data_IF_034463981306
#
_entry.id   IF_034463981306
#
_cell.length_a   1.000
_cell.length_b   1.000
_cell.length_c   1.000
_cell.angle_alpha   90.00
_cell.angle_beta   90.00
_cell.angle_gamma   90.00
#
_symmetry.space_group_name_H-M   'P 1'
#
loop_
_entity.id
_entity.type
_entity.pdbx_description
1 polymer ?
#
# COMPACT_ATOMS: atom_id res chain seq x y z
N UNK A 1 -68.77 43.27 34.34
CA UNK A 1 -68.25 42.04 34.11
C UNK A 1 -68.62 40.90 33.43
N UNK A 2 -69.85 41.43 33.12
CA UNK A 2 -70.87 40.41 32.20
C UNK A 2 -70.49 40.98 30.76
N UNK A 3 -70.47 41.77 30.14
CA UNK A 3 -70.35 42.15 29.11
C UNK A 3 -68.86 41.77 28.85
N UNK A 4 -67.71 41.47 29.08
CA UNK A 4 -66.63 41.58 29.03
C UNK A 4 -65.96 40.10 29.33
N UNK A 5 -66.64 38.93 30.08
CA UNK A 5 -66.87 37.41 29.82
C UNK A 5 -67.64 37.34 28.34
N UNK A 6 -68.92 37.88 27.93
CA UNK A 6 -69.33 37.42 26.95
C UNK A 6 -69.06 37.94 25.95
N UNK A 7 -68.72 38.91 25.47
CA UNK A 7 -67.12 39.33 24.47
C UNK A 7 -66.02 38.34 24.18
N UNK A 8 -65.54 38.11 25.31
CA UNK A 8 -64.11 36.70 25.50
C UNK A 8 -65.00 35.49 25.07
N UNK A 9 -66.28 35.11 25.43
CA UNK A 9 -67.33 33.51 24.70
C UNK A 9 -67.06 33.84 23.72
N UNK A 10 -67.53 34.85 23.13
CA UNK A 10 -67.90 35.04 21.53
C UNK A 10 -66.83 35.03 20.56
N UNK A 11 -65.54 35.15 21.09
CA UNK A 11 -64.06 35.61 20.86
C UNK A 11 -63.97 34.32 20.30
N UNK A 12 -63.82 33.30 21.59
CA UNK A 12 -63.18 32.06 21.95
C UNK A 12 -64.33 31.24 20.56
N UNK A 13 -65.30 31.17 20.56
CA UNK A 13 -66.51 30.47 19.76
C UNK A 13 -66.13 31.16 18.17
N UNK A 14 -65.45 32.18 18.12
CA UNK A 14 -65.50 32.55 17.01
C UNK A 14 -64.12 32.02 16.30
N UNK A 15 -63.19 31.49 17.02
CA UNK A 15 -62.12 30.74 16.47
C UNK A 15 -62.76 29.58 16.27
N UNK A 16 -62.01 29.44 14.58
CA UNK A 16 -62.27 28.18 13.54
C UNK A 16 -61.23 27.15 14.50
N UNK A 17 -61.34 26.73 15.31
CA UNK A 17 -60.29 25.25 15.93
C UNK A 17 -60.09 24.41 14.38
N UNK A 18 -60.85 24.02 13.63
CA UNK A 18 -60.36 23.26 12.84
C UNK A 18 -59.39 23.79 11.70
N UNK A 19 -59.46 25.23 11.56
CA UNK A 19 -58.52 25.60 10.61
C UNK A 19 -57.10 25.57 11.28
N UNK A 20 -57.28 26.56 12.59
CA UNK A 20 -55.90 26.06 13.96
C UNK A 20 -55.50 24.83 13.83
N UNK A 21 -56.42 24.00 13.98
CA UNK A 21 -55.34 22.62 14.27
C UNK A 21 -55.13 22.33 12.43
N UNK A 22 -55.55 22.45 11.28
CA UNK A 22 -55.15 22.08 10.29
C UNK A 22 -53.78 22.90 9.82
N UNK A 23 -53.61 23.89 10.32
CA UNK A 23 -52.45 24.56 9.93
C UNK A 23 -51.46 24.24 11.06
N UNK A 24 -51.70 23.76 12.14
CA UNK A 24 -51.22 22.97 13.21
C UNK A 24 -50.34 21.58 12.61
N UNK A 25 -51.08 21.08 11.93
CA UNK A 25 -50.85 19.96 11.74
C UNK A 25 -50.04 19.99 10.77
N UNK A 26 -50.08 21.01 9.37
CA UNK A 26 -49.50 21.18 8.06
C UNK A 26 -48.05 21.46 8.19
N UNK A 27 -47.97 22.59 9.91
CA UNK A 27 -46.56 22.56 10.26
C UNK A 27 -45.80 21.90 10.74
N UNK A 28 -46.20 20.41 11.60
CA UNK A 28 -45.58 19.36 12.19
C UNK A 28 -45.27 18.76 11.04
N UNK A 29 -45.88 17.99 9.92
CA UNK A 29 -45.46 17.55 9.00
C UNK A 29 -44.51 18.02 7.95
N UNK A 30 -44.34 19.61 7.85
CA UNK A 30 -43.83 20.44 7.53
C UNK A 30 -42.59 20.04 8.02
N UNK A 31 -42.21 20.54 9.29
CA UNK A 31 -41.13 20.22 10.01
C UNK A 31 -40.50 19.16 9.83
N UNK A 32 -41.09 17.65 10.03
CA UNK A 32 -40.98 16.39 9.87
C UNK A 32 -40.24 16.35 8.98
N UNK A 33 -41.13 16.21 7.29
CA UNK A 33 -40.57 16.04 6.12
C UNK A 33 -39.14 17.18 5.99
N UNK A 34 -38.76 18.59 6.15
CA UNK A 34 -37.63 18.91 6.36
C UNK A 34 -36.49 18.54 6.72
N UNK A 35 -36.81 17.51 7.87
CA UNK A 35 -35.58 17.43 8.99
C UNK A 35 -35.12 16.58 8.51
N UNK A 36 -36.14 15.16 8.26
CA UNK A 36 -36.07 14.15 7.25
C UNK A 36 -35.07 14.67 5.89
N UNK A 37 -35.59 15.46 5.48
CA UNK A 37 -34.91 15.64 4.17
C UNK A 37 -33.23 16.74 4.47
N UNK A 38 -33.22 17.45 5.19
CA UNK A 38 -31.66 17.85 5.83
C UNK A 38 -31.05 16.87 6.34
N UNK A 39 -31.54 15.89 7.27
CA UNK A 39 -30.94 14.60 7.66
C UNK A 39 -29.80 13.83 6.52
N UNK A 40 -31.47 13.49 5.86
CA UNK A 40 -30.66 12.32 4.70
C UNK A 40 -29.51 13.39 3.65
N UNK A 41 -29.57 14.83 3.71
CA UNK A 41 -28.61 15.40 2.67
C UNK A 41 -27.16 15.98 3.32
N UNK A 42 -27.32 15.65 4.72
CA UNK A 42 -26.31 15.73 5.51
C UNK A 42 -25.63 14.22 5.30
N UNK A 43 -26.35 13.30 5.65
CA UNK A 43 -25.85 11.88 5.44
C UNK A 43 -24.99 11.68 4.28
N UNK A 44 -25.49 12.17 2.96
CA UNK A 44 -24.72 11.90 1.88
C UNK A 44 -23.67 12.71 1.69
N UNK A 45 -23.45 14.26 2.36
CA UNK A 45 -22.47 14.53 2.20
C UNK A 45 -21.55 13.98 3.19
N UNK A 46 -21.67 13.99 3.80
CA UNK A 46 -21.29 12.93 5.21
C UNK A 46 -20.15 11.75 4.56
N UNK A 47 -20.67 11.00 3.39
CA UNK A 47 -20.83 9.92 2.96
C UNK A 47 -19.23 10.45 1.65
N UNK A 48 -20.22 11.25 1.17
CA UNK A 48 -19.17 11.77 0.01
C UNK A 48 -17.92 12.41 0.56
N UNK A 49 -17.89 13.51 1.34
CA UNK A 49 -16.88 13.78 2.65
C UNK A 49 -15.64 12.31 2.65
N UNK A 50 -16.49 11.37 3.54
CA UNK A 50 -15.56 10.35 3.79
C UNK A 50 -14.91 9.57 2.58
N UNK A 51 -15.89 9.54 1.75
CA UNK A 51 -15.37 8.83 0.11
C UNK A 51 -13.58 10.09 0.15
N UNK A 52 -13.76 11.05 -0.25
CA UNK A 52 -12.80 11.64 -0.75
C UNK A 52 -11.55 11.61 -0.03
N UNK A 53 -11.85 11.83 1.91
CA UNK A 53 -10.57 12.12 2.41
C UNK A 53 -9.59 10.42 2.94
N UNK A 54 -10.89 9.23 2.28
CA UNK A 54 -10.25 7.57 2.22
C UNK A 54 -9.21 7.91 0.93
N UNK A 55 -9.89 8.36 -0.29
CA UNK A 55 -9.00 7.99 -1.32
C UNK A 55 -7.88 9.05 -1.65
N UNK A 56 -8.17 9.76 -0.82
CA UNK A 56 -6.86 10.99 -0.55
C UNK A 56 -5.77 10.47 0.08
N UNK A 57 -6.53 9.48 1.41
CA UNK A 57 -5.23 9.09 1.99
C UNK A 57 -4.73 7.59 1.62
N UNK A 58 -5.85 7.14 0.33
CA UNK A 58 -5.11 5.94 -0.02
C UNK A 58 -3.62 6.38 -1.11
N UNK A 59 -4.21 7.53 -1.97
CA UNK A 59 -3.06 7.89 -3.01
C UNK A 59 -1.92 7.64 -2.20
N UNK A 60 -2.06 8.82 -1.03
CA UNK A 60 -0.61 9.13 -0.37
C UNK A 60 0.19 7.80 -0.31
N UNK A 61 -0.60 6.85 0.38
CA UNK A 61 0.22 5.63 0.69
C UNK A 61 0.61 4.60 -0.06
N UNK A 62 -0.35 4.66 -1.68
CA UNK A 62 0.32 3.69 -3.06
C UNK A 62 1.50 5.26 -3.15
N UNK A 63 1.75 5.86 -3.04
CA UNK A 63 2.93 7.07 -3.32
C UNK A 63 4.14 6.48 -2.32
N UNK A 64 4.29 6.06 -1.41
CA UNK A 64 5.07 5.78 -0.68
C UNK A 64 5.36 4.59 -0.73
N UNK A 65 4.29 3.86 -1.19
CA UNK A 65 4.56 2.32 -1.67
C UNK A 65 4.93 2.03 -2.84
N UNK A 66 5.07 2.61 -3.92
CA UNK A 66 5.63 2.64 -5.24
C UNK A 66 7.46 3.55 -4.98
N UNK A 67 7.36 4.04 -4.52
CA UNK A 67 9.00 4.72 -3.81
C UNK A 67 9.55 3.33 -3.27
N UNK A 68 8.87 3.11 -2.15
CA UNK A 68 10.00 1.44 -1.65
C UNK A 68 10.08 0.61 -2.70
N UNK A 69 9.01 0.68 -3.76
CA UNK A 69 8.90 -0.48 -4.26
C UNK A 69 10.43 -0.36 -5.73
N UNK A 70 10.40 1.13 -6.00
CA UNK A 70 11.22 1.44 -7.01
C UNK A 70 12.64 1.85 -6.11
N UNK A 71 12.93 1.32 -5.29
CA UNK A 71 14.08 1.14 -4.55
C UNK A 71 14.66 -0.07 -4.36
N UNK A 72 13.51 -1.29 -3.99
CA UNK A 72 13.41 -2.47 -4.16
C UNK A 72 13.73 -3.14 -5.41
N UNK A 73 12.95 -2.83 -6.72
CA UNK A 73 13.41 -2.81 -7.79
C UNK A 73 15.02 -2.40 -8.29
N UNK A 74 15.51 -1.22 -7.77
CA UNK A 74 17.03 -0.70 -7.99
C UNK A 74 17.97 -1.81 -7.69
N UNK A 75 17.42 -2.83 -6.58
CA UNK A 75 18.44 -3.27 -5.81
C UNK A 75 19.19 -4.88 -6.71
N UNK A 76 20.61 -4.73 -6.95
CA UNK A 76 21.20 -6.22 -7.19
C UNK A 76 22.05 -6.82 -6.81
N UNK A 77 22.62 -7.81 -6.85
CA UNK A 77 23.43 -8.90 -6.77
C UNK A 77 24.78 -9.02 -7.00
N UNK A 78 25.16 -8.15 -7.69
CA UNK A 78 26.24 -8.34 -8.37
C UNK A 78 27.47 -8.29 -7.48
N UNK A 79 27.23 -7.52 -6.31
CA UNK A 79 28.28 -8.08 -4.69
C UNK A 79 28.91 -9.61 -4.82
N UNK A 80 27.97 -10.22 -5.22
CA UNK A 80 28.66 -12.03 -4.91
C UNK A 80 29.65 -12.18 -6.14
N UNK A 81 29.18 -11.70 -7.53
CA UNK A 81 30.44 -11.81 -8.33
C UNK A 81 31.62 -10.97 -8.13
N UNK A 82 31.60 -10.14 -7.59
CA UNK A 82 32.37 -8.92 -7.34
C UNK A 82 33.64 -9.34 -6.15
N UNK A 83 32.77 -10.70 -4.91
CA UNK A 83 33.57 -11.40 -3.87
C UNK A 83 34.15 -12.33 -4.70
N UNK A 84 33.79 -13.15 -5.17
CA UNK A 84 34.03 -14.51 -6.12
C UNK A 84 35.38 -13.89 -7.03
N UNK A 85 35.16 -12.41 -7.68
CA UNK A 85 36.43 -12.26 -8.36
C UNK A 85 37.58 -12.00 -8.13
N UNK A 86 37.49 -11.09 -6.50
CA UNK A 86 38.40 -10.85 -5.27
C UNK A 86 38.98 -12.01 -4.90
N UNK A 87 38.27 -13.00 -4.22
CA UNK A 87 39.10 -14.05 -3.95
C UNK A 87 39.59 -14.74 -4.94
N UNK A 88 39.44 -14.91 -6.41
CA UNK A 88 39.95 -15.69 -7.78
C UNK A 88 41.25 -14.84 -7.25
N UNK A 89 41.31 -13.51 -7.32
CA UNK A 89 42.27 -12.65 -7.85
C UNK A 89 43.96 -12.39 -7.01
N UNK A 90 43.14 -12.79 -5.63
CA UNK A 90 43.97 -12.58 -4.34
C UNK A 90 44.33 -13.75 -3.65
N UNK A 91 44.42 -14.84 -4.57
CA UNK A 91 44.94 -16.30 -3.88
C UNK A 91 45.73 -16.35 -3.45
N UNK A 92 46.09 -16.41 -2.03
CA UNK A 92 47.22 -16.79 -1.10
C UNK A 92 48.34 -17.82 -1.97
N UNK A 93 49.42 -17.54 -2.11
CA UNK A 93 50.31 -18.64 -2.50
C UNK A 93 51.36 -18.51 -1.28
N UNK A 94 51.92 -19.36 -0.84
CA UNK A 94 53.29 -19.89 0.36
C UNK A 94 54.37 -19.81 -0.40
N UNK A 95 54.72 -18.85 -1.67
CA UNK A 95 55.73 -18.73 -2.21
C UNK A 95 56.10 -17.16 -2.42
N UNK A 96 54.86 -16.61 -2.02
CA UNK A 96 54.76 -15.08 -1.68
C UNK A 96 55.79 -14.91 -0.10
N UNK A 97 56.23 -13.31 -0.17
CA UNK A 97 56.52 -12.73 1.03
C UNK A 97 55.04 -12.41 1.92
N UNK A 98 55.86 -12.70 3.37
CA UNK A 98 54.41 -11.94 4.40
C UNK A 98 53.58 -10.93 4.13
N UNK A 99 54.60 -9.91 3.52
CA UNK A 99 53.42 -8.62 3.25
C UNK A 99 52.64 -8.73 1.78
N UNK A 100 53.09 -9.26 1.20
CA UNK A 100 51.97 -9.43 -0.36
C UNK A 100 50.75 -10.56 0.01
N UNK A 101 51.49 -11.33 1.21
CA UNK A 101 50.37 -12.30 1.83
C UNK A 101 49.04 -11.44 2.55
N UNK A 102 49.85 -10.79 3.23
CA UNK A 102 49.18 -9.54 4.46
C UNK A 102 48.03 -8.78 3.62
N UNK A 103 48.53 -8.12 2.02
CA UNK A 103 47.47 -7.00 1.72
C UNK A 103 46.72 -7.78 0.82
N UNK A 104 46.82 -9.15 0.08
CA UNK A 104 45.78 -10.01 -0.03
C UNK A 104 44.83 -10.33 0.92
N UNK A 105 45.13 -10.61 2.05
CA UNK A 105 43.79 -10.96 3.30
C UNK A 105 42.82 -9.92 3.57
N UNK A 106 43.97 -8.63 3.55
CA UNK A 106 43.16 -7.53 4.03
C UNK A 106 41.98 -6.96 2.52
N UNK A 107 42.31 -7.53 1.38
CA UNK A 107 41.40 -7.39 -0.17
C UNK A 107 39.92 -8.44 0.18
N UNK A 108 40.48 -9.63 0.45
CA UNK A 108 39.32 -10.45 0.97
C UNK A 108 38.37 -10.14 2.13
N UNK A 109 39.11 -9.97 3.06
CA UNK A 109 38.19 -9.48 4.23
C UNK A 109 37.36 -8.20 3.74
N UNK A 110 37.38 -7.13 3.08
CA UNK A 110 37.03 -6.19 2.67
C UNK A 110 36.16 -6.68 2.05
N UNK A 111 35.61 -7.40 1.02
CA UNK A 111 34.92 -7.98 -0.28
C UNK A 111 33.93 -8.92 0.46
N UNK A 112 34.51 -9.63 1.66
CA UNK A 112 33.47 -9.92 2.48
C UNK A 112 32.67 -9.38 3.59
N UNK A 113 33.35 -8.16 3.93
CA UNK A 113 32.55 -7.39 4.71
C UNK A 113 31.61 -6.44 3.78
N UNK A 114 32.05 -6.40 2.62
CA UNK A 114 31.05 -5.83 1.55
C UNK A 114 29.94 -6.65 0.91
N UNK A 115 30.26 -7.96 0.82
CA UNK A 115 28.93 -8.79 0.74
C UNK A 115 27.75 -8.96 2.04
N UNK A 116 28.15 -8.83 3.02
CA UNK A 116 27.81 -9.24 3.79
C UNK A 116 26.82 -7.94 4.19
N UNK A 117 27.23 -6.87 4.32
CA UNK A 117 26.48 -5.63 4.26
C UNK A 117 25.61 -4.86 3.19
N UNK A 118 25.78 -5.43 1.81
CA UNK A 118 24.84 -5.10 0.93
C UNK A 118 23.81 -6.58 0.82
N UNK A 119 23.97 -7.03 1.48
CA UNK A 119 22.79 -8.65 1.68
C UNK A 119 21.66 -7.85 2.82
N UNK A 120 22.65 -6.96 4.20
CA UNK A 120 22.05 -6.67 5.24
C UNK A 120 21.34 -5.04 4.73
N UNK A 121 21.76 -4.69 3.86
CA UNK A 121 21.25 -3.27 2.95
C UNK A 121 20.08 -3.86 2.63
N UNK A 122 19.67 -4.77 1.39
CA UNK A 122 18.93 -5.77 1.11
C UNK A 122 17.66 -5.88 1.73
N UNK A 123 17.90 -6.74 2.95
CA UNK A 123 16.98 -7.30 3.55
C UNK A 123 15.97 -5.77 4.84
N UNK A 124 16.76 -4.97 4.94
CA UNK A 124 16.18 -4.10 5.40
C UNK A 124 15.02 -3.07 4.19
N UNK A 125 15.69 -2.97 3.05
CA UNK A 125 14.75 -2.37 2.07
C UNK A 125 13.28 -3.20 2.02
N UNK A 126 13.84 -4.63 1.79
CA UNK A 126 12.48 -5.75 2.00
C UNK A 126 11.81 -5.56 2.99
N UNK A 127 12.53 -5.37 4.21
CA UNK A 127 11.36 -4.73 5.19
C UNK A 127 10.68 -3.73 5.35
N UNK A 128 11.14 -2.82 4.76
CA UNK A 128 10.69 -1.45 4.68
C UNK A 128 9.04 -1.36 3.85
N UNK A 129 10.01 -2.31 2.01
CA UNK A 129 8.90 -2.30 1.30
C UNK A 129 7.65 -3.18 1.76
N UNK A 130 8.14 -4.08 2.70
CA UNK A 130 6.96 -4.97 2.73
C UNK A 130 5.85 -4.85 3.88
N UNK A 131 6.43 -3.26 4.94
CA UNK A 131 5.97 -2.62 5.67
C UNK A 131 5.07 -1.92 4.96
N UNK A 132 5.51 -1.16 4.02
CA UNK A 132 4.62 0.33 3.64
C UNK A 132 3.54 -0.54 2.81
N UNK A 133 3.42 -1.48 2.58
CA UNK A 133 2.59 -2.72 1.86
C UNK A 133 0.97 -2.74 2.87
N UNK A 134 1.20 -2.82 3.90
CA UNK A 134 0.37 -3.15 5.45
C UNK A 134 -0.70 -2.35 5.41
N UNK A 135 -0.65 -0.73 5.52
CA UNK A 135 -1.58 0.24 5.49
C UNK A 135 -2.70 0.34 4.43
N UNK A 136 -1.89 -0.34 2.91
CA UNK A 136 -2.86 0.04 1.87
C UNK A 136 -4.02 -1.67 1.94
N UNK A 137 -3.89 -2.64 2.67
CA UNK A 137 -4.78 -3.76 2.99
C UNK A 137 -5.73 -3.13 4.64
N UNK A 138 -4.77 -1.98 5.44
CA UNK A 138 -5.74 -2.03 6.56
C UNK A 138 -7.07 -0.94 6.25
N UNK A 139 -6.41 0.13 5.25
CA UNK A 139 -7.83 0.74 4.96
C UNK A 139 -8.69 -0.01 4.33
N UNK A 140 -8.64 -1.10 2.97
CA UNK A 140 -9.17 -1.51 2.09
C UNK A 140 -10.45 -2.59 3.36
N UNK A 141 -9.74 -2.72 4.52
CA UNK A 141 -10.53 -3.74 5.57
C UNK A 141 -11.38 -2.56 6.32
N UNK A 142 -10.77 -1.51 6.64
CA UNK A 142 -11.57 -0.96 7.82
C UNK A 142 -12.48 0.20 7.20
N UNK A 143 -12.47 0.31 5.74
CA UNK A 143 -13.89 0.86 5.25
C UNK A 143 -14.20 0.37 4.42
N UNK A 144 -14.24 -1.19 4.78
CA UNK A 144 -15.07 -1.89 3.59
C UNK A 144 -16.43 -1.51 3.52
N UNK A 145 -17.24 -0.71 4.06
CA UNK A 145 -18.48 -0.05 3.90
C UNK A 145 -18.27 1.31 3.02
N UNK A 146 -17.35 1.95 2.81
CA UNK A 146 -16.96 2.34 1.82
C UNK A 146 -16.98 1.87 0.10
N UNK A 147 -15.68 0.89 0.42
CA UNK A 147 -15.02 0.19 -0.42
C UNK A 147 -15.15 -0.95 -0.92
N UNK A 148 -16.29 -1.47 -0.74
CA UNK A 148 -16.76 -2.81 -1.13
C UNK A 148 -16.74 -3.24 -2.20
N UNK A 149 -16.46 -2.59 -3.23
CA UNK A 149 -16.50 -2.13 -4.54
C UNK A 149 -15.12 -2.81 -4.83
N UNK A 150 -14.24 -2.66 -4.23
CA UNK A 150 -12.17 -3.38 -4.24
C UNK A 150 -12.54 -4.16 -3.56
N UNK A 151 -13.15 -5.16 -2.98
CA UNK A 151 -13.10 -6.57 -2.31
C UNK A 151 -11.82 -7.21 -3.25
N UNK A 152 -12.18 -7.75 -4.80
CA UNK A 152 -11.41 -8.44 -5.16
C UNK A 152 -9.71 -7.56 -5.58
N UNK A 153 -9.95 -6.50 -5.42
CA UNK A 153 -9.04 -6.01 -6.19
C UNK A 153 -7.87 -6.31 -4.32
N UNK A 154 -8.49 -5.69 -3.36
CA UNK A 154 -7.54 -6.66 -1.94
C UNK A 154 -7.25 -7.92 -2.08
N UNK A 155 -7.93 -8.93 -2.37
CA UNK A 155 -7.64 -10.50 -2.47
C UNK A 155 -6.68 -10.37 -3.72
N UNK A 156 -6.67 -10.14 -4.67
CA UNK A 156 -6.09 -10.02 -5.39
C UNK A 156 -4.73 -9.58 -5.32
N UNK A 157 -4.71 -8.48 -4.80
CA UNK A 157 -3.53 -7.54 -4.34
C UNK A 157 -2.44 -8.59 -2.95
N UNK A 158 -3.29 -8.82 -2.49
CA UNK A 158 -2.83 -10.10 -1.00
C UNK A 158 -1.79 -11.36 -1.65
N UNK A 159 -2.88 -11.64 -2.78
CA UNK A 159 -1.92 -12.97 -3.18
C UNK A 159 -1.25 -12.38 -4.23
N UNK A 160 -0.71 -11.79 -4.56
CA UNK A 160 0.11 -10.77 -5.79
C UNK A 160 1.06 -10.96 -4.88
N UNK A 161 0.97 -10.14 -3.11
CA UNK A 161 2.16 -9.30 -2.29
C UNK A 161 2.20 -10.94 -1.62
N UNK A 162 1.57 -12.29 -1.47
CA UNK A 162 2.34 -13.52 -1.46
C UNK A 162 3.20 -14.07 -1.99
N UNK A 163 2.92 -14.38 -3.29
CA UNK A 163 3.85 -14.64 -4.41
C UNK A 163 5.19 -13.52 -3.78
N UNK A 164 5.47 -12.63 -3.41
CA UNK A 164 6.44 -11.75 -3.32
C UNK A 164 7.47 -12.44 -1.83
N UNK A 165 6.38 -12.20 -0.73
CA UNK A 165 6.88 -13.24 0.31
C UNK A 165 7.26 -14.50 0.21
N UNK A 166 7.14 -15.17 -0.92
CA UNK A 166 7.15 -16.87 -0.93
C UNK A 166 8.43 -16.53 -2.06
N UNK A 167 8.75 -15.75 -3.24
CA UNK A 167 10.24 -15.29 -3.51
C UNK A 167 11.58 -14.79 -2.55
N UNK A 168 10.67 -13.86 -1.37
CA UNK A 168 11.55 -13.63 -0.58
C UNK A 168 12.35 -14.60 0.33
N UNK A 169 11.33 -15.81 0.97
CA UNK A 169 11.91 -16.93 1.60
C UNK A 169 12.71 -17.62 1.09
N UNK A 170 12.24 -18.15 -0.51
CA UNK A 170 13.32 -18.96 -1.20
C UNK A 170 15.12 -18.18 -1.31
N UNK A 171 15.08 -16.55 -0.91
CA UNK A 171 16.26 -16.25 -1.74
C UNK A 171 16.76 -16.58 -0.05
N UNK A 172 16.25 -16.04 0.93
CA UNK A 172 16.67 -15.98 2.14
C UNK A 172 16.92 -17.45 2.61
N UNK A 173 16.47 -19.11 1.70
CA UNK A 173 17.15 -19.31 2.08
C UNK A 173 18.21 -19.97 1.49
N UNK A 174 18.12 -19.53 0.11
CA UNK A 174 19.35 -19.88 -0.92
C UNK A 174 20.76 -19.00 -0.41
N UNK A 175 20.80 -17.88 0.26
CA UNK A 175 21.39 -16.91 0.90
C UNK A 175 22.09 -17.95 2.11
N UNK A 176 21.48 -18.42 2.95
CA UNK A 176 21.79 -18.83 4.17
C UNK A 176 22.48 -20.53 4.14
N UNK A 177 21.77 -21.12 3.00
CA UNK A 177 22.39 -22.83 2.77
C UNK A 177 23.39 -22.12 1.79
N UNK A 178 23.67 -21.66 0.68
CA UNK A 178 24.49 -21.90 -0.46
C UNK A 178 25.51 -20.83 -0.47
N UNK A 179 25.19 -19.35 0.12
CA UNK A 179 26.33 -18.48 -0.28
C UNK A 179 27.32 -17.82 1.12
N UNK A 180 26.27 -17.96 2.25
CA UNK A 180 26.02 -17.25 4.06
C UNK A 180 27.72 -17.50 4.18
N UNK A 181 27.96 -19.09 4.55
CA UNK A 181 29.08 -19.99 4.47
C UNK A 181 30.18 -19.87 4.33
N UNK A 182 30.05 -19.90 2.31
CA UNK A 182 30.76 -19.38 1.65
C UNK A 182 31.82 -17.79 1.81
N UNK A 183 31.22 -17.30 1.81
CA UNK A 183 31.72 -15.39 2.47
C UNK A 183 31.84 -16.16 3.56
N UNK A 184 31.60 -16.36 5.11
CA UNK A 184 32.03 -16.32 6.14
C UNK A 184 33.62 -17.34 5.77
N UNK A 185 33.71 -17.98 5.47
CA UNK A 185 35.52 -18.72 4.80
C UNK A 185 36.08 -18.55 4.06
N UNK A 186 35.98 -17.04 3.49
CA UNK A 186 36.33 -16.77 2.27
C UNK A 186 36.95 -18.33 1.17
N UNK A 187 35.44 -18.56 0.93
CA UNK A 187 35.13 -19.84 -0.44
C UNK A 187 34.25 -19.15 -1.46
N UNK A 188 34.94 -19.42 -2.54
CA UNK A 188 33.95 -19.33 -3.77
C UNK A 188 32.82 -19.76 -3.41
N UNK A 189 31.87 -18.79 -3.95
CA UNK A 189 30.26 -18.96 -4.34
C UNK A 189 30.08 -19.69 -5.82
N UNK A 190 29.16 -21.02 -5.34
CA UNK A 190 29.58 -21.91 -6.75
C UNK A 190 28.61 -21.05 -7.69
N UNK A 191 29.22 -20.94 -9.37
CA UNK A 191 28.31 -20.91 -10.09
C UNK A 191 27.06 -21.30 -10.18
N UNK A 192 25.96 -22.06 -9.99
CA UNK A 192 25.28 -22.81 -10.18
C UNK A 192 24.33 -21.86 -8.90
N UNK A 193 25.10 -21.35 -8.04
CA UNK A 193 24.29 -20.43 -7.17
C UNK A 193 24.33 -18.85 -7.36
N UNK A 194 25.08 -18.44 -7.62
CA UNK A 194 25.24 -17.18 -8.63
C UNK A 194 23.82 -16.96 -9.09
N UNK A 195 24.14 -18.42 -10.88
CA UNK A 195 22.80 -18.16 -11.60
C UNK A 195 21.35 -18.35 -10.78
N UNK A 196 21.22 -19.00 -9.87
CA UNK A 196 20.06 -19.13 -8.77
C UNK A 196 19.54 -17.56 -8.38
N UNK A 197 20.76 -17.04 -8.02
CA UNK A 197 20.18 -15.64 -7.58
C UNK A 197 19.70 -14.60 -8.30
N UNK A 198 20.48 -14.91 -9.98
CA UNK A 198 19.73 -13.95 -11.05
C UNK A 198 18.83 -14.12 -11.29
N UNK A 199 18.50 -15.33 -11.59
CA UNK A 199 17.31 -16.04 -11.57
C UNK A 199 15.97 -15.42 -10.83
N UNK A 200 16.44 -15.62 -9.23
CA UNK A 200 15.57 -14.71 -8.25
C UNK A 200 15.57 -13.45 -8.21
N UNK A 201 16.67 -12.85 -8.82
CA UNK A 201 16.69 -11.51 -9.10
C UNK A 201 15.64 -10.81 -9.72
N UNK A 202 15.61 -11.22 -11.29
CA UNK A 202 14.69 -11.24 -11.98
C UNK A 202 13.18 -11.23 -11.95
N UNK A 203 13.21 -12.29 -11.25
CA UNK A 203 11.34 -13.03 -10.82
C UNK A 203 10.81 -12.02 -10.23
N UNK A 204 11.75 -11.88 -8.82
CA UNK A 204 11.53 -10.32 -7.79
C UNK A 204 11.88 -8.91 -8.49
N UNK A 205 12.16 -8.56 -9.07
CA UNK A 205 11.53 -7.91 -10.19
C UNK A 205 10.79 -7.66 -10.68
N UNK A 206 10.65 -8.70 -11.32
CA UNK A 206 8.93 -8.74 -12.44
C UNK A 206 8.19 -8.55 -11.49
N UNK A 207 7.84 -9.23 -10.62
CA UNK A 207 6.63 -9.29 -9.79
C UNK A 207 6.42 -8.43 -8.49
N UNK A 208 7.72 -7.52 -8.48
CA UNK A 208 7.61 -6.09 -7.72
C UNK A 208 6.96 -5.49 -8.55
N UNK A 209 7.29 -5.03 -10.00
CA UNK A 209 6.94 -4.46 -11.06
C UNK A 209 4.97 -4.52 -11.17
N UNK A 210 5.12 -5.87 -10.93
CA UNK A 210 3.31 -6.39 -11.44
C UNK A 210 2.11 -6.07 -9.55
N UNK A 211 3.06 -6.14 -8.82
CA UNK A 211 2.07 -5.43 -7.82
C UNK A 211 2.19 -4.12 -7.84
N UNK A 212 3.05 -3.32 -8.00
CA UNK A 212 3.04 -1.80 -8.09
C UNK A 212 2.19 -1.37 -9.08
N UNK A 213 2.14 -1.86 -10.31
CA UNK A 213 1.37 -1.80 -11.50
C UNK A 213 -0.53 -2.14 -10.79
N UNK A 214 -0.43 -3.32 -10.51
CA UNK A 214 -1.95 -3.64 -9.30
C UNK A 214 -2.20 -2.44 -8.60
N UNK A 215 -1.60 -1.98 -7.80
CA UNK A 215 -2.06 -1.13 -6.44
C UNK A 215 -2.03 0.43 -7.78
N UNK A 216 -1.33 1.02 -8.67
CA UNK A 216 -1.86 1.84 -9.12
C UNK A 216 -2.94 1.92 -10.15
N UNK A 217 -3.12 0.48 -10.48
CA UNK A 217 -4.73 0.34 -11.19
C UNK A 217 -5.76 0.75 -10.10
N UNK A 218 -5.66 0.35 -9.09
CA UNK A 218 -6.75 -0.02 -7.86
C UNK A 218 -6.43 1.97 -7.36
N UNK A 219 -5.47 2.49 -7.78
CA UNK A 219 -5.59 3.71 -7.40
C UNK A 219 -6.60 4.73 -8.36
N UNK A 220 -6.41 3.90 -9.87
CA UNK A 220 -6.54 4.86 -11.15
C UNK A 220 -8.83 4.31 -10.57
N UNK A 221 -8.86 2.92 -10.55
CA UNK A 221 -10.11 2.47 -10.17
C UNK A 221 -10.98 3.26 -8.94
N UNK A 222 -10.59 3.76 -7.50
CA UNK A 222 -10.71 4.56 -6.90
C UNK A 222 -11.05 5.91 -7.12
N UNK A 223 -10.33 6.98 -7.64
CA UNK A 223 -10.13 8.41 -8.80
C UNK A 223 -11.41 8.22 -9.37
N UNK A 224 -11.73 7.40 -10.28
CA UNK A 224 -12.73 6.94 -10.89
C UNK A 224 -13.86 6.83 -10.78
N UNK A 225 -13.96 6.09 -9.53
CA UNK A 225 -15.28 5.82 -8.64
C UNK A 225 -15.77 7.46 -7.80
N UNK A 226 -14.57 7.32 -7.25
CA UNK A 226 -15.23 8.77 -6.55
C UNK A 226 -14.77 10.21 -7.26
N UNK A 227 -13.78 10.62 -7.72
CA UNK A 227 -13.90 11.74 -8.27
C UNK A 227 -14.18 11.72 -9.61
N UNK A 228 -14.31 10.78 -9.98
CA UNK A 228 -15.00 10.80 -11.76
C UNK A 228 -16.54 11.12 -11.81
N UNK A 229 -17.47 10.67 -10.95
CA UNK A 229 -18.75 11.64 -10.54
C UNK A 229 -18.79 12.70 -10.69
N UNK A 230 -17.75 13.23 -9.37
CA UNK A 230 -17.93 14.93 -9.15
C UNK A 230 -17.28 15.87 -10.50
N UNK A 231 -16.37 15.35 -11.31
CA UNK A 231 -15.57 16.06 -12.41
C UNK A 231 -16.11 15.56 -13.91
N UNK A 232 -17.41 14.44 -14.01
CA UNK A 232 -17.59 13.96 -15.11
C UNK A 232 -16.00 13.29 -16.31
N UNK A 233 -14.85 13.40 -15.39
CA UNK A 233 -14.26 13.08 -16.25
C UNK A 233 -13.62 11.55 -15.35
N UNK A 234 -12.81 10.43 -16.81
CA UNK A 234 -12.46 9.53 -16.55
C UNK A 234 -11.33 8.56 -17.29
N UNK A 235 -10.36 8.35 -16.06
CA UNK A 235 -9.14 8.26 -16.82
C UNK A 235 -9.12 6.80 -16.85
N UNK A 236 -8.46 6.61 -18.18
CA UNK A 236 -9.07 5.13 -19.06
C UNK A 236 -7.84 4.10 -18.12
N UNK A 237 -8.81 3.09 -17.70
CA UNK A 237 -7.48 1.71 -17.25
C UNK A 237 -6.48 1.56 -18.33
N UNK A 238 -5.73 0.88 -17.83
CA UNK A 238 -4.46 0.20 -18.33
C UNK A 238 -4.89 -1.19 -19.13
N UNK A 239 -4.22 -1.12 -20.60
CA UNK A 239 -5.04 -2.49 -21.03
C UNK A 239 -4.20 -3.22 -20.89
N UNK A 240 -4.79 -4.82 -20.53
CA UNK A 240 -3.75 -5.84 -20.13
C UNK A 240 -3.39 -5.97 -21.53
N UNK A 241 -1.37 -6.27 -21.10
CA UNK A 241 -1.06 -6.82 -22.29
C UNK A 241 -1.04 -8.12 -22.62
N UNK A 242 -1.83 -8.95 -23.72
CA UNK A 242 -2.05 -10.02 -23.34
C UNK A 242 -0.59 -11.09 -23.94
#
# INVERSE_FOLDING_TARGET
MEALTLKLVNFILSINLQSVYSVLLGAIISAYISYRFTKWRENQRLKIDLQIKTTDMLIDIIKNFNTSASIMTSKNFVFFNIYNSTLESNKIDDSLDKINNDFKIILINQAKENAINNFEEYREIWINYSKAFMPIISILESREVILNKFVNDKDELIDEFQKLIDLQNDFTTLYYNDISNKILFNQLIADTSLEKVNKYQQKFMDQCIYVSCKVLDLQVKLQNEFLGKLFKYKVQPRKENK
#
